data_IF_419231630555
#
_entry.id   IF_419231630555
#
_cell.length_a   1.000
_cell.length_b   1.000
_cell.length_c   1.000
_cell.angle_alpha   90.00
_cell.angle_beta   90.00
_cell.angle_gamma   90.00
#
_symmetry.space_group_name_H-M   'P 1'
#
loop_
_entity.id
_entity.type
_entity.pdbx_description
1 polymer ?
#
# COMPACT_ATOMS: atom_id res chain seq x y z
N UNK A 1 -5.77 -4.09 4.20
CA UNK A 1 -5.06 -3.14 5.05
C UNK A 1 -5.11 -3.74 7.13
N UNK A 2 -4.15 -2.86 7.76
CA UNK A 2 -4.61 -3.21 8.72
C UNK A 2 -5.78 -2.17 9.44
N UNK A 3 -6.24 -2.49 10.77
CA UNK A 3 -7.26 -1.94 11.24
C UNK A 3 -7.13 -0.28 11.78
N UNK A 4 -5.41 0.01 12.15
CA UNK A 4 -5.53 1.54 12.07
C UNK A 4 -5.18 2.21 10.53
N UNK A 5 -5.05 1.46 9.47
CA UNK A 5 -5.15 2.01 8.69
C UNK A 5 -6.43 2.10 8.08
N UNK A 6 -7.25 1.80 8.20
CA UNK A 6 -8.51 1.91 7.96
C UNK A 6 -9.25 2.39 8.69
N UNK A 7 -8.91 2.76 10.23
CA UNK A 7 -9.18 4.18 11.05
C UNK A 7 -8.81 4.92 10.22
N UNK A 8 -7.67 5.17 9.90
CA UNK A 8 -6.64 6.49 9.47
C UNK A 8 -7.45 7.09 7.91
N UNK A 9 -7.97 6.47 7.26
CA UNK A 9 -8.85 6.35 6.15
C UNK A 9 -10.07 6.65 6.36
N UNK A 10 -11.14 6.35 7.30
CA UNK A 10 -12.05 6.81 7.72
C UNK A 10 -11.77 8.15 8.29
N UNK A 11 -10.85 8.52 9.22
CA UNK A 11 -10.55 10.09 9.49
C UNK A 11 -11.06 10.83 8.18
N UNK A 12 -9.76 10.43 7.64
CA UNK A 12 -9.37 11.02 6.55
C UNK A 12 -10.59 11.60 5.43
N UNK A 13 -11.80 10.40 5.06
CA UNK A 13 -13.16 10.83 4.19
C UNK A 13 -13.80 12.04 5.28
N UNK A 14 -14.35 11.37 7.07
CA UNK A 14 -14.62 12.89 7.82
C UNK A 14 -13.96 13.93 7.15
N UNK A 15 -12.47 14.22 7.44
CA UNK A 15 -12.41 15.38 7.06
C UNK A 15 -12.63 16.14 5.58
N UNK A 16 -12.42 15.34 4.54
CA UNK A 16 -12.96 15.66 3.38
C UNK A 16 -14.34 15.51 2.84
N UNK A 17 -15.47 14.79 3.56
CA UNK A 17 -16.64 15.61 4.26
C UNK A 17 -16.74 16.60 4.51
N UNK A 18 -16.47 16.77 5.82
CA UNK A 18 -16.71 18.72 6.52
C UNK A 18 -16.39 19.02 5.63
N UNK A 19 -15.18 19.11 5.04
CA UNK A 19 -15.03 20.32 3.66
C UNK A 19 -15.73 20.71 2.96
N UNK A 20 -16.16 19.58 2.29
CA UNK A 20 -17.47 19.75 1.25
C UNK A 20 -18.63 20.13 1.66
N UNK A 21 -18.75 19.83 3.12
CA UNK A 21 -20.31 20.28 3.70
C UNK A 21 -20.12 21.57 4.05
N UNK A 22 -18.71 22.08 3.95
CA UNK A 22 -18.65 23.51 4.80
C UNK A 22 -18.72 24.79 3.28
N UNK A 23 -17.99 23.68 2.02
CA UNK A 23 -18.54 24.66 1.11
C UNK A 23 -19.77 24.98 0.47
N UNK A 24 -20.74 23.68 0.84
CA UNK A 24 -21.71 23.99 0.33
C UNK A 24 -22.82 24.77 1.07
N UNK A 25 -22.50 24.99 2.40
CA UNK A 25 -23.26 25.12 3.66
C UNK A 25 -22.90 27.08 3.34
N UNK A 26 -24.22 27.51 3.09
CA UNK A 26 -24.11 28.93 2.87
C UNK A 26 -24.27 29.88 4.25
N UNK A 27 -23.40 29.36 5.47
CA UNK A 27 -23.60 29.66 6.56
C UNK A 27 -21.82 29.76 7.23
N UNK A 28 -21.62 31.09 7.64
CA UNK A 28 -20.53 31.09 8.54
C UNK A 28 -20.80 29.38 9.86
N UNK A 29 -19.13 29.02 9.42
CA UNK A 29 -18.78 27.81 10.29
C UNK A 29 -17.50 28.40 11.22
N UNK A 30 -17.52 28.84 12.66
CA UNK A 30 -16.78 29.05 13.81
C UNK A 30 -16.19 28.03 13.70
N UNK A 31 -16.50 26.73 13.91
CA UNK A 31 -15.71 26.16 14.68
C UNK A 31 -15.99 24.73 14.35
N UNK A 32 -14.77 23.74 13.43
CA UNK A 32 -15.28 22.58 13.03
C UNK A 32 -14.54 21.43 14.15
N UNK A 33 -15.44 20.36 14.51
CA UNK A 33 -14.61 19.15 15.06
C UNK A 33 -14.87 18.05 14.52
N UNK A 34 -13.85 16.98 14.32
CA UNK A 34 -13.76 15.66 14.07
C UNK A 34 -13.40 14.51 15.19
N UNK A 35 -14.59 13.69 15.79
CA UNK A 35 -14.50 13.21 16.80
C UNK A 35 -13.95 11.53 16.14
N UNK A 36 -13.13 10.83 17.17
CA UNK A 36 -12.87 9.75 16.59
C UNK A 36 -12.92 8.75 17.69
N UNK A 37 -13.34 7.58 17.93
CA UNK A 37 -12.47 6.87 18.75
C UNK A 37 -11.31 5.79 18.86
N UNK A 38 -10.65 6.08 17.44
CA UNK A 38 -9.61 5.75 17.45
C UNK A 38 -8.17 6.65 17.77
N UNK A 39 -7.66 6.23 18.79
CA UNK A 39 -6.80 6.72 19.76
C UNK A 39 -5.69 6.29 18.95
N UNK A 40 -5.13 5.43 18.31
CA UNK A 40 -3.90 5.67 17.36
C UNK A 40 -4.28 6.51 16.31
N UNK A 41 -5.14 6.88 15.97
CA UNK A 41 -5.27 7.58 14.84
C UNK A 41 -4.84 9.07 15.23
N UNK A 42 -5.55 9.62 16.07
CA UNK A 42 -5.76 10.66 16.92
C UNK A 42 -3.96 10.81 17.75
N UNK A 43 -3.75 10.31 17.90
CA UNK A 43 -2.52 9.94 18.22
C UNK A 43 -1.10 10.23 17.51
N UNK A 44 -1.81 9.82 15.56
CA UNK A 44 -0.61 9.38 15.11
C UNK A 44 -0.73 11.56 14.47
N UNK A 45 -2.11 11.52 14.59
CA UNK A 45 -2.11 13.38 14.15
C UNK A 45 -1.33 14.61 15.17
N UNK A 46 -1.64 14.08 16.22
CA UNK A 46 -0.67 14.46 17.20
C UNK A 46 0.53 14.68 17.38
N UNK A 47 1.06 13.30 16.84
CA UNK A 47 2.52 13.39 17.34
C UNK A 47 3.61 13.80 15.90
N UNK A 48 4.56 14.01 16.58
CA UNK A 48 5.74 14.97 15.86
C UNK A 48 7.01 13.84 15.61
N UNK A 49 6.42 12.32 16.00
CA UNK A 49 7.65 10.72 15.33
C UNK A 49 7.61 11.32 13.52
N UNK A 50 8.41 10.58 13.38
CA UNK A 50 8.42 9.92 11.98
C UNK A 50 7.56 9.37 11.45
N UNK A 51 6.81 8.92 10.73
CA UNK A 51 5.48 7.80 10.61
C UNK A 51 6.18 7.16 9.14
N UNK A 52 5.54 6.04 8.84
CA UNK A 52 5.60 5.65 7.61
C UNK A 52 5.09 5.77 6.43
N UNK A 53 5.60 5.80 5.06
CA UNK A 53 5.07 7.00 3.93
C UNK A 53 3.49 7.19 3.88
N UNK A 54 3.45 5.65 4.02
CA UNK A 54 0.95 5.50 3.72
C UNK A 54 0.63 6.46 4.80
N UNK A 55 0.73 6.21 5.97
CA UNK A 55 0.45 7.24 7.39
C UNK A 55 0.84 8.61 7.35
N UNK A 56 1.86 9.07 7.01
CA UNK A 56 2.47 10.33 6.90
C UNK A 56 1.88 11.09 6.30
N UNK A 57 1.72 10.64 4.09
CA UNK A 57 1.14 10.81 3.32
C UNK A 57 -0.01 11.68 3.59
N UNK A 58 -1.29 10.74 4.61
CA UNK A 58 -2.47 10.51 5.04
C UNK A 58 -2.43 11.69 6.02
N UNK A 59 -1.94 11.81 6.80
CA UNK A 59 -1.64 12.91 8.01
C UNK A 59 -1.30 14.52 7.49
N UNK A 60 -0.57 14.39 6.25
CA UNK A 60 -0.51 15.38 5.51
C UNK A 60 -1.45 16.06 5.12
N UNK A 61 -2.02 15.39 4.78
CA UNK A 61 -3.41 15.84 4.06
C UNK A 61 -4.47 16.39 5.25
N UNK A 62 -4.66 15.40 5.55
CA UNK A 62 -5.42 15.85 6.95
C UNK A 62 -5.51 16.74 7.68
N UNK A 63 -3.83 17.39 8.19
CA UNK A 63 -3.39 18.34 8.61
C UNK A 63 -3.12 19.68 7.87
N UNK A 64 -3.57 19.57 6.33
CA UNK A 64 -3.72 20.69 5.52
C UNK A 64 -5.03 21.41 6.38
N UNK A 65 -6.16 21.22 6.44
CA UNK A 65 -6.89 21.66 7.12
C UNK A 65 -6.81 21.71 8.25
N UNK A 66 -6.07 23.00 8.98
CA UNK A 66 -6.04 23.75 10.19
C UNK A 66 -7.07 23.79 11.17
N UNK A 67 -8.14 24.47 10.39
CA UNK A 67 -9.42 23.99 10.94
C UNK A 67 -10.68 23.64 11.60
N UNK A 68 -9.72 22.24 11.44
CA UNK A 68 -10.84 21.30 11.78
C UNK A 68 -10.09 20.53 13.09
N UNK A 69 -10.28 20.43 14.37
CA UNK A 69 -10.33 19.95 15.63
C UNK A 69 -10.58 18.64 15.64
N UNK A 70 -9.42 17.91 16.27
CA UNK A 70 -9.74 16.04 16.70
C UNK A 70 -9.76 16.04 17.68
N UNK A 71 -10.99 15.54 18.27
CA UNK A 71 -11.05 15.29 19.78
C UNK A 71 -11.09 13.43 19.89
N UNK A 72 -11.00 12.79 20.66
CA UNK A 72 -11.57 11.52 21.25
C UNK A 72 -13.21 11.42 21.51
N UNK A 73 -13.63 10.52 21.23
CA UNK A 73 -15.04 10.00 21.76
C UNK A 73 -14.59 8.55 21.97
N UNK A 74 -15.33 7.96 23.01
CA UNK A 74 -15.34 6.25 23.74
C UNK A 74 -15.81 5.84 22.77
N UNK A 75 -15.53 4.52 22.05
CA UNK A 75 -16.23 3.69 21.17
C UNK A 75 -17.52 3.30 21.67
N UNK A 76 -17.98 3.08 22.93
CA UNK A 76 -19.22 2.88 23.80
C UNK A 76 -20.42 4.19 22.85
N UNK A 77 -19.97 5.25 23.00
CA UNK A 77 -20.52 6.57 22.91
C UNK A 77 -20.27 6.87 21.77
N UNK A 78 -20.11 6.40 20.42
CA UNK A 78 -19.14 6.77 18.90
C UNK A 78 -20.48 6.47 18.45
N UNK A 79 -21.34 7.38 17.90
CA UNK A 79 -22.98 6.58 16.89
C UNK A 79 -22.39 6.33 15.42
N UNK A 80 -20.90 6.40 14.96
CA UNK A 80 -20.43 6.02 13.59
C UNK A 80 -20.39 4.52 13.32
N UNK A 81 -19.67 4.27 14.61
CA UNK A 81 -19.50 2.72 14.90
C UNK A 81 -21.19 1.78 14.79
N UNK A 82 -22.16 2.43 15.55
CA UNK A 82 -23.00 1.79 14.71
C UNK A 82 -23.94 1.06 13.29
N UNK A 83 -23.24 2.30 12.62
CA UNK A 83 -23.55 2.66 11.43
C UNK A 83 -22.41 1.63 10.92
N UNK A 84 -21.08 1.73 11.08
CA UNK A 84 -20.19 0.32 10.23
C UNK A 84 -19.70 -0.94 11.02
N UNK A 85 -20.97 -0.86 12.50
CA UNK A 85 -21.21 -2.70 12.82
C UNK A 85 -22.30 -3.36 11.82
N UNK A 86 -23.18 -2.56 11.28
CA UNK A 86 -24.45 -2.77 11.35
C UNK A 86 -25.52 -3.25 12.33
N UNK A 87 -27.05 -2.40 12.30
CA UNK A 87 -27.68 -2.36 12.85
C UNK A 87 -29.16 -3.04 11.85
N UNK A 88 -29.94 -3.32 12.99
CA UNK A 88 -31.54 -3.69 12.31
C UNK A 88 -32.44 -2.25 12.40
N UNK A 89 -33.05 -1.70 11.24
CA UNK A 89 -34.01 -0.69 11.65
C UNK A 89 -35.05 -0.70 12.54
N UNK A 90 -35.73 -1.89 13.02
CA UNK A 90 -35.98 -1.61 14.40
C UNK A 90 -35.08 -1.30 15.37
N UNK A 91 -34.08 -1.87 15.48
CA UNK A 91 -33.17 -1.42 16.81
C UNK A 91 -32.45 0.10 16.36
N UNK A 92 -32.38 0.77 15.28
CA UNK A 92 -32.02 2.02 14.54
C UNK A 92 -33.01 2.98 15.08
N UNK A 93 -34.38 2.59 15.02
CA UNK A 93 -35.50 3.39 15.41
C UNK A 93 -35.53 3.83 16.49
N UNK A 94 -34.87 2.75 17.74
CA UNK A 94 -35.27 3.39 18.83
C UNK A 94 -33.50 3.76 19.89
N UNK A 95 -32.44 3.74 18.73
CA UNK A 95 -31.45 4.20 19.08
C UNK A 95 -30.76 5.38 19.78
N UNK A 96 -31.26 5.81 20.72
CA UNK A 96 -30.84 7.44 21.30
C UNK A 96 -29.35 7.71 21.01
N UNK A 97 -28.23 6.92 20.71
CA UNK A 97 -27.14 7.36 20.53
C UNK A 97 -27.27 8.00 19.11
N UNK A 98 -27.50 6.87 18.42
CA UNK A 98 -27.54 7.30 17.23
C UNK A 98 -28.02 8.59 16.50
N UNK A 99 -29.37 8.53 17.05
CA UNK A 99 -30.27 10.08 16.84
C UNK A 99 -30.03 11.31 17.62
N UNK A 100 -29.63 11.26 18.81
CA UNK A 100 -28.84 11.91 19.51
C UNK A 100 -27.84 12.57 19.76
N UNK A 101 -26.55 11.33 19.55
CA UNK A 101 -25.25 11.40 20.37
C UNK A 101 -25.45 11.04 21.69
N UNK A 102 -24.01 11.49 21.95
CA UNK A 102 -23.52 11.30 23.65
C UNK A 102 -24.31 12.67 24.09
N UNK A 103 -24.60 12.45 25.11
CA UNK A 103 -25.34 13.47 26.33
C UNK A 103 -24.67 14.83 26.13
N UNK A 104 -23.56 14.44 26.52
CA UNK A 104 -22.33 15.65 26.74
C UNK A 104 -22.13 16.71 25.74
N UNK A 105 -22.14 15.93 24.46
CA UNK A 105 -21.99 16.79 23.35
C UNK A 105 -22.87 17.91 23.13
N UNK A 106 -24.15 17.54 24.19
CA UNK A 106 -25.00 19.21 23.94
C UNK A 106 -24.81 20.06 25.12
N UNK A 107 -23.81 19.99 25.84
CA UNK A 107 -23.20 20.80 26.69
C UNK A 107 -21.89 22.06 26.59
N UNK A 108 -22.11 23.04 27.15
CA UNK A 108 -21.11 23.78 26.78
C UNK A 108 -19.77 23.21 25.99
N UNK A 109 -19.06 24.00 25.19
CA UNK A 109 -17.45 22.65 24.96
C UNK A 109 -16.67 22.76 25.60
N UNK A 110 -16.70 23.77 26.76
CA UNK A 110 -15.79 24.04 28.29
C UNK A 110 -16.36 22.94 29.10
N UNK A 111 -17.23 22.37 29.01
CA UNK A 111 -17.13 21.26 29.48
C UNK A 111 -17.65 19.81 28.67
N UNK A 112 -17.45 19.90 27.24
CA UNK A 112 -16.95 18.12 27.24
C UNK A 112 -15.52 17.27 27.71
N UNK A 113 -16.07 16.57 27.80
CA UNK A 113 -15.06 15.32 28.57
C UNK A 113 -13.83 15.12 27.54
N UNK A 114 -13.01 15.67 27.74
CA UNK A 114 -11.57 15.00 27.23
C UNK A 114 -10.91 14.44 28.30
N UNK A 115 -11.65 12.74 27.83
CA UNK A 115 -11.09 11.46 28.46
C UNK A 115 -9.45 11.79 28.04
N UNK A 116 -8.84 11.66 28.71
CA UNK A 116 -7.11 12.06 28.58
C UNK A 116 -6.44 10.72 28.03
N UNK A 117 -6.16 11.34 26.94
CA UNK A 117 -4.88 10.54 25.64
C UNK A 117 -4.36 9.16 26.29
N UNK A 118 -5.11 7.79 26.90
CA UNK A 118 -4.68 6.57 27.52
C UNK A 118 -3.31 6.22 26.72
N UNK A 119 -2.40 6.19 27.72
CA UNK A 119 -1.12 4.91 27.54
C UNK A 119 -0.41 5.08 26.36
N UNK A 120 0.72 5.78 26.22
CA UNK A 120 1.78 6.10 25.01
C UNK A 120 2.02 4.81 24.35
N UNK A 121 2.12 3.66 25.17
CA UNK A 121 2.44 2.16 24.83
C UNK A 121 2.03 1.54 24.14
N UNK A 122 0.80 1.61 23.55
CA UNK A 122 -0.07 1.41 22.85
C UNK A 122 0.17 1.73 21.09
N UNK A 123 0.36 2.95 21.00
CA UNK A 123 1.06 3.90 20.06
C UNK A 123 2.11 3.43 19.73
N UNK A 124 3.17 3.16 20.25
CA UNK A 124 4.55 2.66 19.98
C UNK A 124 4.45 1.38 19.64
N UNK A 125 3.58 0.11 20.78
CA UNK A 125 3.80 -0.88 19.87
C UNK A 125 3.47 -1.22 18.12
N UNK A 126 1.65 -0.20 17.96
CA UNK A 126 1.32 -0.12 16.82
C UNK A 126 2.78 0.38 15.57
N UNK A 127 2.88 1.75 15.89
CA UNK A 127 4.05 2.24 15.05
C UNK A 127 5.28 1.05 14.47
N UNK A 128 5.55 0.19 15.55
CA UNK A 128 6.59 -1.01 15.15
C UNK A 128 6.06 -1.82 14.43
N UNK A 129 4.83 -2.30 14.73
CA UNK A 129 4.24 -3.46 14.22
C UNK A 129 3.66 -2.63 12.45
N UNK A 130 3.18 -1.24 12.13
CA UNK A 130 3.47 -0.87 10.98
C UNK A 130 5.03 -0.75 9.88
N UNK A 131 5.57 -0.41 10.79
CA UNK A 131 6.71 -0.42 10.40
C UNK A 131 7.39 -1.81 10.19
N UNK A 132 6.91 -2.93 10.90
CA UNK A 132 7.79 -4.38 10.19
C UNK A 132 6.60 -4.83 8.97
N UNK A 133 5.60 -4.52 9.10
CA UNK A 133 4.71 -4.45 8.17
C UNK A 133 5.51 -3.73 6.98
N UNK A 134 5.38 -2.77 6.85
CA UNK A 134 6.36 -2.01 5.85
C UNK A 134 7.64 -2.94 5.38
N UNK A 135 8.41 -3.01 6.36
CA UNK A 135 9.59 -3.37 6.25
C UNK A 135 9.59 -4.87 5.65
N UNK A 136 8.30 -5.88 6.38
CA UNK A 136 7.94 -7.07 5.24
C UNK A 136 7.36 -6.87 4.11
N UNK A 137 7.40 -5.68 3.57
CA UNK A 137 6.66 -5.56 1.99
C UNK A 137 7.98 -4.98 1.57
N UNK A 138 8.63 -4.11 2.03
CA UNK A 138 10.28 -3.74 1.44
C UNK A 138 11.02 -4.90 0.90
N UNK A 139 11.13 -6.16 1.76
CA UNK A 139 12.14 -7.24 1.97
C UNK A 139 11.88 -7.54 0.71
N UNK A 140 11.50 -7.73 -0.30
CA UNK A 140 11.27 -8.30 -1.58
C UNK A 140 12.57 -7.08 -2.34
N UNK A 141 13.53 -6.62 -2.09
CA UNK A 141 14.56 -5.67 -2.06
C UNK A 141 15.81 -6.59 -2.05
N UNK A 142 15.83 -7.88 -1.46
CA UNK A 142 17.07 -8.38 -0.95
C UNK A 142 17.25 -9.90 -2.22
N UNK A 143 17.69 -9.26 -3.48
CA UNK A 143 17.85 -10.43 -4.33
C UNK A 143 18.96 -10.51 -4.83
N UNK A 144 20.32 -10.40 -4.21
CA UNK A 144 21.97 -10.75 -4.44
C UNK A 144 22.44 -11.60 -3.58
N UNK A 145 22.10 -12.90 -3.23
CA UNK A 145 22.26 -14.21 -3.20
C UNK A 145 21.32 -15.39 -3.40
N UNK A 146 21.08 -15.81 -3.88
CA UNK A 146 20.88 -16.96 -4.47
C UNK A 146 21.12 -17.78 -5.41
N UNK A 147 22.20 -18.86 -4.72
CA UNK A 147 22.81 -19.53 -5.63
C UNK A 147 22.24 -20.04 -6.92
N UNK A 148 22.68 -20.04 -8.14
CA UNK A 148 22.28 -20.71 -9.51
C UNK A 148 21.18 -21.80 -9.74
N UNK A 149 21.53 -22.74 -8.74
CA UNK A 149 20.54 -23.84 -9.23
C UNK A 149 19.06 -23.75 -8.58
N UNK A 150 18.43 -22.66 -7.74
CA UNK A 150 17.24 -22.05 -6.77
C UNK A 150 16.36 -21.26 -8.06
N UNK A 151 16.97 -20.86 -9.15
CA UNK A 151 16.34 -19.50 -9.50
C UNK A 151 15.46 -19.80 -10.14
N UNK A 152 14.46 -19.28 -9.84
CA UNK A 152 12.38 -19.91 -10.40
C UNK A 152 12.95 -19.57 -12.01
N UNK A 153 12.13 -20.20 -12.61
CA UNK A 153 11.74 -20.30 -14.40
C UNK A 153 11.38 -18.86 -14.39
N UNK A 154 12.75 -18.49 -15.34
CA UNK A 154 12.35 -17.06 -16.45
C UNK A 154 12.10 -15.88 -15.42
N UNK A 155 12.96 -16.26 -14.40
CA UNK A 155 12.95 -15.25 -13.08
C UNK A 155 12.04 -14.41 -12.41
N UNK A 156 10.89 -15.53 -12.09
CA UNK A 156 9.55 -15.39 -11.91
C UNK A 156 9.55 -15.58 -10.49
N UNK A 157 9.59 -14.90 -9.56
CA UNK A 157 9.52 -15.52 -8.38
C UNK A 157 8.19 -15.45 -7.72
N UNK A 158 7.38 -16.89 -7.41
CA UNK A 158 6.32 -16.54 -7.31
C UNK A 158 5.72 -16.06 -5.80
N UNK A 159 6.79 -16.00 -5.23
CA UNK A 159 6.11 -14.86 -3.35
C UNK A 159 5.95 -13.73 -4.35
N UNK A 160 6.44 -12.94 -5.42
CA UNK A 160 5.46 -11.83 -5.36
C UNK A 160 4.34 -11.44 -5.98
N UNK A 161 3.38 -12.41 -6.13
CA UNK A 161 2.20 -13.16 -6.69
C UNK A 161 1.17 -13.56 -5.06
N UNK A 162 -0.09 -12.62 -5.38
CA UNK A 162 -1.07 -13.22 -4.00
C UNK A 162 -1.59 -14.33 -4.82
N UNK A 163 -1.50 -14.13 -6.22
CA UNK A 163 -2.72 -14.99 -6.57
C UNK A 163 -1.74 -15.79 -7.46
N UNK A 164 -2.18 -17.66 -7.14
CA UNK A 164 -1.62 -18.87 -8.15
C UNK A 164 -1.76 -18.67 -8.89
N UNK A 165 -3.49 -18.03 -9.92
CA UNK A 165 -3.96 -17.96 -10.84
C UNK A 165 -3.23 -17.09 -11.87
N UNK A 166 -2.81 -15.88 -11.01
CA UNK A 166 -1.68 -14.79 -12.27
C UNK A 166 -0.41 -15.24 -12.13
N UNK A 167 -0.24 -16.12 -11.19
CA UNK A 167 1.36 -16.45 -11.65
C UNK A 167 1.45 -17.70 -13.24
N UNK A 168 0.59 -18.64 -13.21
CA UNK A 168 -0.01 -19.46 -14.13
C UNK A 168 0.02 -18.61 -15.43
N UNK A 169 -0.81 -17.75 -15.35
CA UNK A 169 -1.29 -16.43 -16.90
C UNK A 169 -0.01 -16.15 -17.22
N UNK A 170 0.86 -15.43 -16.05
CA UNK A 170 2.11 -15.07 -16.41
C UNK A 170 3.42 -15.84 -17.19
N UNK A 171 3.65 -16.73 -16.28
CA UNK A 171 4.03 -17.51 -17.12
C UNK A 171 3.37 -18.53 -18.54
N UNK A 172 2.33 -18.62 -18.61
CA UNK A 172 1.81 -19.25 -19.57
C UNK A 172 2.09 -18.09 -21.09
N UNK A 173 1.81 -16.48 -20.62
CA UNK A 173 2.28 -15.58 -21.58
C UNK A 173 3.90 -15.61 -21.61
N UNK A 174 4.30 -15.27 -21.01
CA UNK A 174 6.21 -15.57 -21.00
C UNK A 174 6.66 -16.99 -22.04
N UNK A 175 5.91 -17.74 -22.15
CA UNK A 175 6.42 -19.30 -22.45
C UNK A 175 5.77 -18.99 -24.24
N UNK A 176 4.46 -18.21 -24.25
CA UNK A 176 3.72 -17.95 -25.41
C UNK A 176 4.71 -17.08 -26.08
N UNK A 177 5.02 -15.78 -25.69
CA UNK A 177 6.48 -15.06 -26.29
C UNK A 177 7.43 -15.35 -27.31
N UNK A 178 7.83 -16.45 -25.50
CA UNK A 178 9.27 -16.54 -25.96
C UNK A 178 9.09 -17.97 -26.95
N UNK A 179 7.75 -18.58 -27.43
CA UNK A 179 7.83 -19.42 -28.88
C UNK A 179 7.30 -18.70 -29.72
N UNK A 180 6.62 -17.52 -29.97
CA UNK A 180 6.20 -16.58 -30.67
C UNK A 180 8.01 -16.10 -31.42
N UNK A 181 8.58 -15.89 -30.69
CA UNK A 181 10.15 -15.19 -31.09
C UNK A 181 10.69 -16.22 -31.64
N UNK A 182 10.70 -17.23 -31.13
CA UNK A 182 11.61 -18.53 -31.55
C UNK A 182 11.03 -19.22 -32.93
N UNK A 183 9.77 -18.57 -33.42
CA UNK A 183 8.96 -19.52 -34.94
C UNK A 183 9.48 -18.39 -35.59
N UNK A 184 9.68 -17.03 -34.62
CA UNK A 184 10.00 -15.69 -36.13
C UNK A 184 11.57 -15.76 -36.32
N UNK A 185 12.31 -15.77 -35.46
CA UNK A 185 13.77 -16.35 -35.88
C UNK A 185 14.23 -17.55 -36.54
N UNK A 186 13.37 -18.42 -36.56
CA UNK A 186 13.43 -19.51 -37.19
C UNK A 186 13.05 -19.45 -39.09
N UNK A 187 12.23 -17.94 -39.22
CA UNK A 187 10.96 -17.67 -40.43
C UNK A 187 12.48 -16.74 -40.61
N UNK A 188 13.13 -16.00 -39.86
CA UNK A 188 14.55 -14.98 -40.63
C UNK A 188 15.23 -15.96 -40.67
N UNK A 189 15.95 -16.58 -40.10
CA UNK A 189 17.80 -17.39 -40.25
C UNK A 189 17.19 -18.48 -41.72
N UNK A 190 15.86 -18.37 -42.26
CA UNK A 190 15.99 -19.76 -43.60
C UNK A 190 15.98 -18.25 -44.80
N UNK A 191 15.58 -17.11 -44.34
CA UNK A 191 15.72 -16.54 -45.28
C UNK A 191 17.13 -15.19 -45.81
N UNK A 192 18.41 -15.81 -44.97
CA UNK A 192 19.31 -14.65 -45.09
C UNK A 192 20.35 -15.77 -45.56
N UNK A 193 20.15 -16.80 -45.04
CA UNK A 193 22.07 -17.86 -45.45
C UNK A 193 22.09 -18.49 -46.42
N UNK A 194 22.33 -17.98 -47.48
CA UNK A 194 23.56 -18.44 -48.31
C UNK A 194 25.24 -17.84 -48.41
N UNK A 195 24.82 -16.80 -48.62
CA UNK A 195 26.35 -15.68 -48.51
C UNK A 195 27.61 -15.52 -47.73
N UNK A 196 26.44 -15.42 -46.20
CA UNK A 196 27.22 -15.42 -45.24
C UNK A 196 27.73 -16.48 -44.70
N UNK A 197 27.75 -17.61 -44.43
CA UNK A 197 28.25 -18.86 -44.23
C UNK A 197 30.12 -18.74 -44.46
N UNK A 198 29.93 -18.55 -46.05
CA UNK A 198 31.46 -18.48 -46.48
C UNK A 198 32.63 -17.86 -46.11
N UNK A 199 31.80 -16.57 -46.32
CA UNK A 199 32.67 -15.28 -45.96
C UNK A 199 32.98 -15.59 -43.96
N UNK A 200 32.38 -16.26 -43.24
CA UNK A 200 32.68 -16.81 -41.87
C UNK A 200 33.66 -17.80 -41.56
N UNK A 201 33.37 -18.58 -43.06
CA UNK A 201 34.50 -19.75 -43.11
C UNK A 201 36.11 -19.35 -43.09
N UNK A 202 36.12 -18.73 -44.28
CA UNK A 202 37.37 -18.07 -44.46
C UNK A 202 38.12 -17.17 -43.41
N UNK A 203 37.46 -16.98 -42.56
CA UNK A 203 38.02 -16.02 -41.47
C UNK A 203 38.28 -17.10 -40.26
N UNK A 204 37.37 -18.11 -40.02
CA UNK A 204 38.10 -19.26 -38.93
C UNK A 204 39.15 -19.85 -39.05
N UNK A 205 39.32 -19.98 -41.02
CA UNK A 205 40.65 -20.74 -41.47
C UNK A 205 41.91 -19.92 -41.50
N UNK A 206 41.77 -18.67 -41.40
CA UNK A 206 42.81 -17.72 -41.34
C UNK A 206 43.27 -17.37 -39.56
N UNK A 207 42.12 -17.96 -38.91
CA UNK A 207 42.63 -17.66 -37.18
C UNK A 207 43.24 -19.35 -36.74
N UNK A 208 42.51 -19.86 -37.54
CA UNK A 208 43.12 -21.27 -36.96
C UNK A 208 44.66 -21.82 -37.58
N UNK A 209 44.86 -21.07 -38.57
CA UNK A 209 46.54 -21.38 -39.67
C UNK A 209 47.48 -20.73 -38.41
N UNK A 210 47.38 -19.65 -37.50
CA UNK A 210 48.41 -18.99 -36.55
C UNK A 210 48.46 -19.86 -35.24
N UNK A 211 47.63 -20.98 -34.86
CA UNK A 211 47.98 -21.26 -33.78
C UNK A 211 48.44 -22.64 -33.33
N UNK A 212 49.43 -22.97 -34.56
CA UNK A 212 49.86 -24.76 -34.38
C UNK A 212 51.31 -24.80 -34.65
N UNK A 213 52.10 -23.14 -33.99
CA UNK A 213 53.73 -23.58 -34.22
C UNK A 213 54.64 -22.84 -32.71
N UNK A 214 54.07 -23.11 -31.64
CA UNK A 214 54.71 -23.25 -30.08
C UNK A 214 54.09 -23.70 -28.84
N UNK A 215 54.71 -24.82 -28.95
CA UNK A 215 54.50 -26.03 -27.80
C UNK A 215 55.14 -27.29 -28.23
N UNK A 216 56.33 -27.00 -28.64
CA UNK A 216 57.51 -27.92 -28.46
C UNK A 216 58.48 -27.07 -28.49
N UNK A 217 58.98 -26.67 -28.09
CA UNK A 217 60.64 -26.76 -27.15
C UNK A 217 60.64 -25.45 -25.82
#
# INVERSE_FOLDING_TARGET
MSIPRLELMAVLIGVRSLIFVKSELNISIEEMYLWSDSQCVLKWISTKKELNVFVKNRIAEIKAHKDVKFMYVNTMENPADVATRGTTASKLKNDSLWWHGPKWLNYDTQNWKNDSFGDNSSVEKMYQSEIKREKSRCSTLLCNQIEEENRPPFGIDCREFSSYTKVIRVTAWIQRFVSRIKKRQMQYWKSVNIQRIESCRNELDKIYSKETLLRCF
#
